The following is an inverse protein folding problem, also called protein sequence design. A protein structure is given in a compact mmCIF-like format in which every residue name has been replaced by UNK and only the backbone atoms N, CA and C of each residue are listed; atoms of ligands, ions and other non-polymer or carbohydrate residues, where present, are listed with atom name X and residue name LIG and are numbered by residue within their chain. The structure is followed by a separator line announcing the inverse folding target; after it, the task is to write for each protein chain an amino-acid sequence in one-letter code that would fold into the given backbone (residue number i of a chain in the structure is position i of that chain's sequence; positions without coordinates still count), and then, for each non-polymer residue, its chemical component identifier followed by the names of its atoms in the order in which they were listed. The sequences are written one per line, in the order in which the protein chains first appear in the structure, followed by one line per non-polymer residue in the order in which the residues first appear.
data_IF_641297304571
#
_entry.id   IF_641297304571
#
_cell.length_a   1.000
_cell.length_b   1.000
_cell.length_c   1.000
_cell.angle_alpha   90.00
_cell.angle_beta   90.00
_cell.angle_gamma   90.00
#
_symmetry.space_group_name_H-M   'P 1'
#
loop_
_entity.id
_entity.type
_entity.pdbx_description
1 polymer ?
#
# COMPACT_ATOMS: atom_id res chain seq x y z
N UNK A 1 15.03 3.36 10.77
CA UNK A 1 15.44 4.25 9.46
C UNK A 1 15.60 3.59 8.36
N UNK A 2 16.67 2.56 8.32
CA UNK A 2 17.04 1.80 7.42
C UNK A 2 15.72 1.07 6.65
N UNK A 3 15.13 0.08 7.42
CA UNK A 3 13.82 -0.60 6.50
C UNK A 3 12.77 0.66 6.37
N UNK A 4 12.58 1.58 6.69
CA UNK A 4 11.62 2.45 6.11
C UNK A 4 12.37 3.40 4.56
N UNK A 5 13.67 3.51 4.52
CA UNK A 5 13.99 3.66 3.43
C UNK A 5 14.32 2.94 2.18
N UNK A 6 14.48 1.89 2.45
CA UNK A 6 14.40 0.62 2.00
C UNK A 6 12.87 0.22 1.31
N UNK A 7 12.22 0.47 2.28
CA UNK A 7 10.48 0.11 1.64
C UNK A 7 10.10 1.32 0.23
N UNK A 8 10.35 2.60 0.78
CA UNK A 8 10.43 3.66 0.08
C UNK A 8 10.72 3.50 -1.34
N UNK A 9 12.31 2.71 -1.24
CA UNK A 9 12.69 2.88 -2.47
C UNK A 9 12.41 1.58 -3.60
N UNK A 10 11.69 0.29 -2.69
CA UNK A 10 11.31 -0.68 -3.37
C UNK A 10 9.75 -0.25 -4.29
N UNK A 11 9.03 0.69 -3.01
CA UNK A 11 7.81 1.18 -3.46
C UNK A 11 8.05 1.92 -5.06
N UNK A 12 9.13 2.97 -4.95
CA UNK A 12 9.68 3.87 -6.01
C UNK A 12 9.49 2.55 -7.26
N UNK A 13 10.74 1.57 -7.12
CA UNK A 13 10.84 0.53 -8.32
C UNK A 13 9.54 0.12 -8.61
N UNK A 14 8.55 -0.42 -7.66
CA UNK A 14 7.49 -1.11 -8.06
C UNK A 14 6.52 -0.18 -8.96
N UNK A 15 6.31 1.02 -8.67
CA UNK A 15 5.45 2.62 -9.36
C UNK A 15 6.11 2.59 -10.83
N UNK A 16 7.55 2.55 -11.03
CA UNK A 16 8.47 2.35 -11.93
C UNK A 16 8.07 1.43 -13.23
N UNK A 17 8.50 0.53 -12.76
CA UNK A 17 8.27 -0.80 -13.84
C UNK A 17 6.53 -1.18 -13.66
N UNK A 18 5.54 -1.16 -12.82
CA UNK A 18 4.54 -0.88 -12.95
C UNK A 18 3.79 0.13 -13.92
N UNK A 19 3.99 0.74 -14.19
CA UNK A 19 4.02 1.65 -14.97
C UNK A 19 4.70 1.26 -16.41
N UNK A 20 5.56 0.62 -16.21
CA UNK A 20 6.66 0.39 -17.97
C UNK A 20 5.62 -0.71 -17.93
N UNK A 21 5.37 -1.72 -17.37
CA UNK A 21 4.69 -3.25 -17.48
C UNK A 21 2.82 -2.53 -17.85
N UNK A 22 2.22 -1.53 -17.57
CA UNK A 22 0.82 -1.00 -17.88
C UNK A 22 0.92 -0.43 -19.71
N UNK A 23 2.21 -0.30 -19.88
CA UNK A 23 2.23 0.05 -21.74
C UNK A 23 2.05 -0.92 -21.94
N UNK A 24 1.79 -2.34 -21.60
CA UNK A 24 1.82 -3.33 -22.71
C UNK A 24 0.82 -4.60 -22.44
N UNK A 25 0.42 -4.40 -20.37
CA UNK A 25 -0.68 -5.56 -20.23
C UNK A 25 -1.69 -4.33 -19.38
N UNK A 26 -2.33 -4.54 -18.97
CA UNK A 26 -3.40 -4.91 -17.93
C UNK A 26 -3.66 -4.19 -16.74
N UNK A 27 -4.08 -3.25 -15.96
CA UNK A 27 -3.99 -3.46 -14.23
C UNK A 27 -4.43 -5.04 -13.84
N UNK A 28 -5.47 -5.58 -14.10
CA UNK A 28 -5.41 -7.07 -13.54
C UNK A 28 -4.19 -7.65 -13.93
N UNK A 29 -3.98 -7.93 -15.12
CA UNK A 29 -2.96 -9.08 -15.06
C UNK A 29 -1.04 -8.36 -14.34
N UNK A 30 -1.15 -7.04 -14.12
CA UNK A 30 0.08 -6.38 -13.88
C UNK A 30 0.08 -7.07 -12.00
N UNK A 31 -1.23 -6.28 -11.17
CA UNK A 31 -1.28 -6.98 -10.44
C UNK A 31 -1.73 -8.56 -9.44
N UNK A 32 -2.04 -8.99 -10.48
CA UNK A 32 -1.94 -10.12 -10.82
C UNK A 32 -0.92 -11.22 -10.29
N UNK A 33 0.35 -10.79 -11.53
CA UNK A 33 1.83 -11.17 -11.63
C UNK A 33 2.53 -10.83 -10.35
N UNK A 34 2.49 -9.43 -9.99
CA UNK A 34 2.74 -9.32 -8.47
C UNK A 34 2.65 -9.90 -7.69
N UNK A 35 1.69 -10.11 -7.04
CA UNK A 35 1.27 -10.99 -6.06
C UNK A 35 1.53 -12.42 -6.46
N UNK A 36 1.41 -13.09 -7.37
CA UNK A 36 2.21 -14.35 -7.66
C UNK A 36 3.39 -14.39 -7.72
N UNK A 37 4.24 -13.60 -7.58
CA UNK A 37 5.81 -13.37 -7.23
C UNK A 37 5.97 -12.84 -6.21
N UNK A 38 5.13 -12.04 -5.31
CA UNK A 38 5.19 -11.65 -3.84
C UNK A 38 5.38 -12.73 -3.16
N UNK A 39 3.79 -13.80 -3.03
CA UNK A 39 3.75 -14.91 -2.41
C UNK A 39 4.68 -15.63 -2.13
N UNK A 40 5.12 -16.22 -3.14
CA UNK A 40 6.13 -17.42 -2.55
C UNK A 40 7.59 -16.35 -2.00
N UNK A 41 8.17 -15.37 -2.59
CA UNK A 41 8.89 -14.77 -2.18
C UNK A 41 8.69 -14.41 -0.57
N UNK A 42 7.34 -14.58 -0.14
CA UNK A 42 6.94 -13.68 1.63
C UNK A 42 7.23 -15.15 2.25
N UNK A 43 6.85 -16.18 1.57
CA UNK A 43 6.93 -17.60 2.34
C UNK A 43 8.31 -18.17 2.81
N UNK A 44 9.27 -17.05 2.13
CA UNK A 44 10.84 -16.96 2.77
C UNK A 44 11.08 -16.44 3.76
N UNK A 45 10.31 -15.51 4.47
CA UNK A 45 10.03 -14.57 6.02
C UNK A 45 9.45 -15.73 6.97
N UNK A 46 8.34 -16.79 6.48
CA UNK A 46 7.83 -16.91 7.49
C UNK A 46 8.24 -18.22 8.28
N UNK A 47 7.62 -18.46 9.38
CA UNK A 47 7.83 -19.19 10.30
C UNK A 47 6.64 -20.29 10.22
N UNK A 48 6.88 -21.89 9.34
CA UNK A 48 5.91 -22.74 9.74
C UNK A 48 4.92 -22.65 10.91
N UNK A 49 5.58 -22.95 11.81
CA UNK A 49 4.92 -23.15 13.37
C UNK A 49 3.91 -21.81 13.60
N UNK A 50 4.59 -20.53 13.25
CA UNK A 50 3.79 -19.61 13.38
C UNK A 50 2.69 -19.05 12.22
N UNK A 51 2.42 -19.37 11.10
CA UNK A 51 1.38 -19.96 9.82
C UNK A 51 0.81 -21.04 10.73
N UNK A 52 0.50 -22.49 10.98
CA UNK A 52 -0.16 -23.09 11.73
C UNK A 52 -0.76 -22.95 12.41
N UNK A 53 -0.19 -21.85 13.57
CA UNK A 53 -0.73 -21.58 15.13
C UNK A 53 -2.15 -19.73 14.16
N UNK A 54 -1.31 -19.34 13.45
CA UNK A 54 -2.39 -18.43 12.99
C UNK A 54 -3.69 -19.09 12.14
N UNK A 55 -3.46 -20.51 11.50
CA UNK A 55 -4.92 -20.23 10.89
C UNK A 55 -5.47 -21.94 11.74
N UNK A 56 -5.24 -22.04 12.89
CA UNK A 56 -6.18 -22.93 13.64
C UNK A 56 -7.22 -22.82 13.89
N UNK A 57 -8.19 -21.57 13.80
CA UNK A 57 -9.68 -21.65 14.00
C UNK A 57 -10.01 -20.51 12.63
N UNK A 58 -11.29 -21.59 12.56
CA UNK A 58 -12.54 -20.54 10.97
C UNK A 58 -12.22 -19.49 11.17
N UNK A 59 -12.35 -18.61 12.15
CA UNK A 59 -12.53 -17.45 12.32
C UNK A 59 -11.49 -16.53 11.49
N UNK A 60 -9.97 -16.94 11.54
CA UNK A 60 -8.86 -16.52 10.96
C UNK A 60 -8.60 -16.77 9.76
N UNK A 61 -9.55 -17.39 9.12
CA UNK A 61 -9.49 -17.93 7.88
C UNK A 61 -10.66 -16.29 7.43
N UNK A 62 -11.82 -16.20 7.89
CA UNK A 62 -12.77 -15.29 7.32
C UNK A 62 -11.71 -13.98 7.57
N UNK A 63 -11.21 -13.91 8.69
CA UNK A 63 -10.41 -11.78 8.53
C UNK A 63 -9.14 -11.88 7.81
N UNK A 64 -8.07 -13.46 7.16
CA UNK A 64 -7.48 -12.96 6.89
C UNK A 64 -8.44 -12.54 4.89
N UNK A 65 -9.30 -13.57 4.54
CA UNK A 65 -9.93 -13.45 3.41
C UNK A 65 -10.60 -12.14 3.20
N UNK A 66 -10.92 -11.41 4.54
CA UNK A 66 -11.36 -9.77 4.07
C UNK A 66 -10.07 -8.73 4.41
N UNK A 67 -9.05 -9.28 4.97
CA UNK A 67 -7.58 -8.18 4.73
C UNK A 67 -7.33 -8.68 3.85
N UNK A 68 -7.06 -9.58 2.93
CA UNK A 68 -6.80 -9.84 1.46
C UNK A 68 -7.33 -9.10 0.46
N UNK A 69 -8.97 -9.04 0.25
CA UNK A 69 -9.87 -8.46 -0.47
C UNK A 69 -9.50 -7.10 -0.42
N UNK A 70 -10.18 -6.40 0.77
CA UNK A 70 -10.31 -5.39 1.32
C UNK A 70 -9.28 -4.27 1.05
N UNK A 71 -7.98 -4.89 2.34
CA UNK A 71 -6.64 -3.74 2.55
C UNK A 71 -5.59 -4.44 1.80
N UNK A 72 -5.46 -5.27 0.77
CA UNK A 72 -4.81 -5.54 -0.26
C UNK A 72 -5.12 -5.77 -1.60
N UNK A 73 -5.82 -6.27 -1.58
CA UNK A 73 -6.07 -6.45 -3.50
C UNK A 73 -6.59 -5.14 -4.03
N UNK A 74 -7.99 -4.86 -3.51
CA UNK A 74 -8.60 -3.50 -3.92
C UNK A 74 -7.65 -2.51 -3.88
N UNK A 75 -6.83 -2.01 -2.77
CA UNK A 75 -5.80 -1.14 -3.12
C UNK A 75 -5.02 -1.12 -4.31
N UNK A 76 -4.42 -2.04 -4.17
CA UNK A 76 -3.28 -2.26 -5.46
C UNK A 76 -3.83 -2.14 -6.75
N UNK A 77 -5.15 -3.06 -6.66
CA UNK A 77 -5.84 -2.82 -8.22
C UNK A 77 -6.31 -1.63 -8.24
N UNK A 78 -6.69 -0.86 -7.62
CA UNK A 78 -7.21 0.57 -7.64
C UNK A 78 -5.88 2.03 -7.87
N UNK A 79 -4.83 1.46 -7.26
CA UNK A 79 -3.47 2.04 -7.35
C UNK A 79 -2.95 1.88 -8.80
N UNK A 80 -2.92 0.28 -9.76
CA UNK A 80 -2.33 0.33 -10.27
C UNK A 80 -3.31 0.86 -12.16
N UNK A 81 -4.73 0.66 -11.70
CA UNK A 81 -5.40 1.36 -12.52
C UNK A 81 -5.73 2.91 -13.18
N UNK A 82 -4.88 3.78 -11.37
CA UNK A 82 -5.11 4.68 -11.96
C UNK A 82 -3.59 5.51 -12.07
N UNK A 83 -2.40 4.01 -11.70
CA UNK A 83 -1.04 4.43 -12.58
C UNK A 83 -1.37 4.27 -13.94
N UNK A 84 -1.94 3.53 -14.38
CA UNK A 84 -2.13 3.53 -15.72
C UNK A 84 -2.60 4.58 -16.71
N UNK A 85 -3.11 5.46 -15.66
CA UNK A 85 -3.52 7.01 -16.70
C UNK A 85 -3.14 8.00 -16.23
N UNK A 86 -2.18 8.13 -15.15
CA UNK A 86 -1.09 8.85 -14.91
C UNK A 86 0.66 8.42 -14.90
N UNK A 87 1.17 9.48 -15.03
CA UNK A 87 2.38 9.42 -14.98
C UNK A 87 2.82 9.00 -13.54
N UNK A 88 3.83 8.22 -13.21
CA UNK A 88 4.80 7.83 -12.45
C UNK A 88 4.80 8.63 -11.01
N UNK A 89 5.30 9.67 -11.44
CA UNK A 89 5.52 11.21 -10.25
C UNK A 89 4.09 11.11 -9.80
N UNK A 90 3.28 11.76 -10.65
CA UNK A 90 2.23 12.29 -10.10
C UNK A 90 1.24 10.85 -8.91
N UNK A 91 1.57 9.95 -9.43
CA UNK A 91 0.80 8.77 -8.96
C UNK A 91 1.30 8.93 -7.28
N UNK A 92 2.56 8.91 -7.41
CA UNK A 92 3.26 9.23 -6.25
C UNK A 92 2.82 9.92 -5.54
N UNK A 93 2.76 10.94 -5.51
CA UNK A 93 2.29 12.33 -5.41
C UNK A 93 0.83 12.24 -4.58
N UNK A 94 0.01 11.77 -5.20
CA UNK A 94 -1.78 11.27 -4.77
C UNK A 94 -0.93 10.08 -3.28
N UNK A 95 -0.02 9.48 -4.13
CA UNK A 95 -0.29 8.53 -2.63
C UNK A 95 0.15 8.92 -1.20
N UNK A 96 0.77 9.96 -1.30
CA UNK A 96 2.08 10.32 -0.31
C UNK A 96 0.77 11.34 0.46
N UNK A 97 -0.65 11.21 -0.19
CA UNK A 97 -1.87 11.46 0.86
C UNK A 97 -1.96 10.90 1.61
N UNK A 98 -1.95 9.54 1.71
CA UNK A 98 -2.21 8.37 2.47
C UNK A 98 -1.90 8.52 3.74
N UNK A 99 -0.56 8.96 4.26
CA UNK A 99 -0.40 9.01 5.59
C UNK A 99 -1.74 10.63 6.40
N UNK A 100 -1.97 11.01 5.56
CA UNK A 100 -3.43 11.97 6.11
C UNK A 100 -4.38 11.77 6.26
N UNK A 101 -5.05 10.91 5.18
CA UNK A 101 -6.02 10.02 5.61
C UNK A 101 -6.09 8.80 6.77
N UNK A 102 -4.88 8.45 6.53
CA UNK A 102 -5.00 6.88 8.22
C UNK A 102 -5.02 8.11 9.11
N UNK A 103 -4.24 8.99 9.58
CA UNK A 103 -4.45 9.69 10.64
C UNK A 103 -5.11 10.21 10.76
N UNK A 104 -6.44 10.78 9.39
CA UNK A 104 -7.73 11.46 9.76
C UNK A 104 -8.93 10.17 10.27
N UNK A 105 -8.52 8.99 9.37
CA UNK A 105 -9.29 7.92 10.19
C UNK A 105 -9.12 7.16 11.08
N UNK A 106 -7.58 7.20 11.64
CA UNK A 106 -7.38 7.19 13.18
C UNK A 106 -7.91 7.85 14.07
N UNK A 107 -8.36 8.76 14.00
CA UNK A 107 -9.06 9.77 15.26
C UNK A 107 -10.67 9.70 14.34
N UNK A 108 -11.25 9.35 13.72
CA UNK A 108 -12.79 9.67 13.27
C UNK A 108 -12.87 8.00 14.37
N UNK A 109 -12.41 7.07 13.83
CA UNK A 109 -12.70 5.75 13.88
C UNK A 109 -12.40 4.83 14.85
N UNK A 110 -11.03 5.46 15.63
CA UNK A 110 -10.63 4.88 17.10
C UNK A 110 -10.57 5.80 18.01
N UNK A 111 -11.00 6.96 17.52
CA UNK A 111 -10.80 8.41 18.77
C UNK A 111 -8.92 8.58 19.08
N UNK A 112 -8.06 8.39 18.21
CA UNK A 112 -6.68 8.52 18.53
C UNK A 112 -6.91 10.22 18.57
N UNK A 113 -6.04 10.76 19.53
CA UNK A 113 -5.61 12.11 19.61
C UNK A 113 -5.13 12.64 18.53
N UNK A 114 -5.28 13.63 17.58
CA UNK A 114 -4.66 14.72 16.85
C UNK A 114 -3.43 15.06 17.78
N UNK A 115 -2.06 14.82 17.60
CA UNK A 115 -1.17 15.58 18.04
C UNK A 115 -0.71 16.54 17.45
N UNK A 116 0.12 17.23 18.17
CA UNK A 116 0.75 18.89 17.25
C UNK A 116 1.34 18.63 16.26
N UNK A 117 2.13 17.43 16.59
CA UNK A 117 3.65 16.78 15.60
C UNK A 117 2.40 16.20 14.34
N UNK A 118 1.30 15.66 14.43
CA UNK A 118 0.62 15.07 13.36
C UNK A 118 -0.25 15.79 12.09
N UNK A 119 -0.40 16.88 12.90
CA UNK A 119 -0.95 18.38 12.00
C UNK A 119 -0.41 18.87 11.61
N UNK A 120 1.23 19.13 12.38
CA UNK A 120 2.10 19.52 11.45
C UNK A 120 2.39 18.42 9.69
N UNK A 121 2.73 17.60 10.34
CA UNK A 121 3.53 16.71 9.10
C UNK A 121 2.09 17.03 8.15
N UNK A 122 0.41 16.55 8.54
CA UNK A 122 -0.18 16.65 7.38
C UNK A 122 0.12 18.15 6.91
N UNK A 123 -0.03 18.98 7.46
CA UNK A 123 0.12 20.78 6.74
C UNK A 123 1.34 20.11 5.98
N UNK A 124 2.60 19.53 6.00
CA UNK A 124 3.83 19.40 4.91
C UNK A 124 3.36 19.04 3.73
N UNK A 125 2.54 17.82 4.13
CA UNK A 125 2.34 16.82 3.16
C UNK A 125 1.27 17.37 2.44
N UNK A 126 0.63 18.09 2.58
CA UNK A 126 -0.63 18.82 1.81
C UNK A 126 -0.08 20.47 1.22
N UNK A 127 0.89 20.53 1.62
CA UNK A 127 1.86 21.81 1.24
C UNK A 127 2.94 21.68 0.03
N UNK A 128 3.64 20.26 -0.12
CA UNK A 128 4.30 19.55 -0.37
C UNK A 128 3.27 19.18 -1.96
N UNK A 129 2.50 18.67 -2.24
CA UNK A 129 1.31 17.84 -2.81
C UNK A 129 1.02 19.57 -3.84
N UNK A 130 0.85 20.14 -3.19
CA UNK A 130 0.18 21.70 -3.67
C UNK A 130 1.27 22.37 -4.68
N UNK A 131 2.51 22.19 -4.37
CA UNK A 131 3.37 23.06 -4.92
C UNK A 131 3.96 22.21 -6.19
N UNK A 132 3.69 20.86 -5.94
CA UNK A 132 3.81 19.52 -7.36
C UNK A 132 2.68 20.18 -8.46
N UNK A 133 1.80 20.54 -8.08
CA UNK A 133 0.70 20.82 -9.46
C UNK A 133 0.77 21.20 -10.65
#
# INVERSE_FOLDING_TARGET
MLLGLGAGFFYALYSIFGRYALAHYDSMTVTMWTFLFAGPASLVLLRPSELAAAFSTPGTWLTAAGLVAVSTAAPYLLYTWGLARVESGRASILASLEPVVASLAGTLLFHEPLSAATLAGIACVLAGVSILR
#
